data_IF_001450577582
#
_entry.id   IF_001450577582
#
_cell.length_a   1.000
_cell.length_b   1.000
_cell.length_c   1.000
_cell.angle_alpha   90.00
_cell.angle_beta   90.00
_cell.angle_gamma   90.00
#
_symmetry.space_group_name_H-M   'P 1'
#
loop_
_entity.id
_entity.type
_entity.pdbx_description
1 polymer ?
#
# COMPACT_ATOMS: atom_id res chain seq x y z
N UNK A 1 -13.69 38.12 6.55
CA UNK A 1 -12.93 38.74 5.67
C UNK A 1 -12.48 38.00 4.48
N UNK A 2 -11.84 38.68 3.51
CA UNK A 2 -12.61 38.66 2.28
C UNK A 2 -11.13 38.22 1.63
N UNK A 3 -10.52 36.49 2.15
CA UNK A 3 -9.12 36.39 1.79
C UNK A 3 -9.61 35.01 0.51
N UNK A 4 -8.31 35.34 -0.27
CA UNK A 4 -8.15 34.39 -1.67
C UNK A 4 -8.74 33.06 -1.16
N UNK A 5 -9.65 32.23 -1.62
CA UNK A 5 -10.24 30.80 -1.06
C UNK A 5 -9.51 30.22 -2.45
N UNK A 6 -8.77 29.05 -2.05
CA UNK A 6 -8.20 28.12 -2.68
C UNK A 6 -9.01 26.86 -3.02
N UNK A 7 -9.58 27.07 -4.05
CA UNK A 7 -10.62 26.09 -4.50
C UNK A 7 -10.24 25.16 -5.55
N UNK A 8 -10.47 23.62 -6.19
CA UNK A 8 -9.98 22.86 -6.43
C UNK A 8 -8.44 22.19 -6.00
N UNK A 9 -7.82 21.35 -6.93
CA UNK A 9 -6.69 20.14 -6.93
C UNK A 9 -5.60 21.15 -7.44
N UNK A 10 -4.80 21.17 -6.32
CA UNK A 10 -3.21 21.87 -6.80
C UNK A 10 -1.80 20.63 -6.75
N UNK A 11 -1.35 20.78 -7.77
CA UNK A 11 0.06 19.96 -7.71
C UNK A 11 0.95 20.11 -6.58
N UNK A 12 0.97 18.83 -6.01
CA UNK A 12 2.04 19.05 -4.73
C UNK A 12 3.33 17.63 -5.27
N UNK A 13 4.18 18.19 -4.62
CA UNK A 13 5.21 16.83 -4.09
C UNK A 13 5.14 16.61 -2.77
N UNK A 14 5.78 15.60 -1.97
CA UNK A 14 5.98 15.32 -0.88
C UNK A 14 7.49 15.62 -0.73
N UNK A 15 7.59 16.17 0.48
CA UNK A 15 8.73 16.56 1.29
C UNK A 15 9.32 15.43 1.72
N UNK A 16 8.68 15.22 3.03
CA UNK A 16 8.81 13.86 4.35
C UNK A 16 6.65 13.25 4.09
N UNK A 17 7.21 12.58 4.96
CA UNK A 17 6.11 11.49 5.86
C UNK A 17 6.37 11.46 7.05
N UNK A 18 5.68 11.67 8.30
CA UNK A 18 5.57 10.89 9.52
C UNK A 18 4.80 10.24 9.80
N UNK A 19 5.03 9.07 9.58
CA UNK A 19 4.04 7.81 9.42
C UNK A 19 3.08 7.90 10.97
N UNK A 20 3.73 8.28 12.35
CA UNK A 20 3.40 8.41 13.58
C UNK A 20 2.25 9.16 13.37
N UNK A 21 2.40 10.37 13.07
CA UNK A 21 1.80 11.18 13.17
C UNK A 21 0.51 11.47 11.90
N UNK A 22 1.03 10.30 11.06
CA UNK A 22 -0.12 10.37 9.38
C UNK A 22 -0.22 12.23 9.05
N UNK A 23 1.12 12.64 9.13
CA UNK A 23 1.06 14.03 8.59
C UNK A 23 2.27 14.30 7.65
N UNK A 24 2.30 15.03 6.73
CA UNK A 24 2.78 15.35 5.66
C UNK A 24 3.64 16.59 5.39
N UNK A 25 4.40 16.93 4.84
CA UNK A 25 5.19 17.80 4.39
C UNK A 25 5.06 18.18 3.32
N UNK A 26 4.46 19.10 2.44
CA UNK A 26 4.07 19.02 1.04
C UNK A 26 4.82 20.15 0.67
N UNK A 27 5.36 20.58 -0.52
CA UNK A 27 5.73 21.36 -1.51
C UNK A 27 4.27 21.52 -2.34
N UNK A 28 3.36 22.84 -2.76
CA UNK A 28 2.74 22.84 -3.72
C UNK A 28 3.14 24.45 -4.13
N UNK A 29 3.00 24.07 -5.70
CA UNK A 29 3.35 24.39 -7.25
C UNK A 29 2.31 26.04 -6.88
N UNK A 30 3.09 27.37 -6.55
CA UNK A 30 2.48 28.23 -6.42
C UNK A 30 1.67 28.53 -5.34
N UNK A 31 1.71 28.25 -4.46
CA UNK A 31 2.03 28.21 -2.86
C UNK A 31 2.92 28.17 -2.00
N UNK A 32 4.30 27.67 -2.11
CA UNK A 32 5.23 27.71 -0.98
C UNK A 32 6.09 27.91 -1.81
N UNK A 33 6.51 28.79 -3.17
CA UNK A 33 7.77 29.09 -3.69
C UNK A 33 8.14 30.20 -2.63
N UNK A 34 9.82 30.23 -2.51
CA UNK A 34 10.14 30.57 -1.87
C UNK A 34 10.09 30.50 -0.42
N UNK A 35 9.18 29.62 -0.22
CA UNK A 35 9.46 29.52 1.76
C UNK A 35 10.61 28.50 2.35
N UNK A 36 10.86 28.71 3.59
CA UNK A 36 12.17 27.97 4.53
C UNK A 36 11.78 26.65 4.99
N UNK A 37 10.44 26.46 5.06
CA UNK A 37 9.43 25.37 5.54
C UNK A 37 8.46 24.88 5.09
N UNK A 38 8.08 23.83 4.20
CA UNK A 38 6.95 23.11 3.79
C UNK A 38 5.71 23.07 5.16
N UNK A 39 4.54 23.23 4.41
CA UNK A 39 3.40 23.22 5.32
C UNK A 39 2.94 21.81 5.50
N UNK A 40 2.31 21.60 7.12
CA UNK A 40 1.53 20.60 6.99
C UNK A 40 0.42 20.12 6.57
N UNK A 41 0.51 18.68 5.76
CA UNK A 41 -0.67 18.75 5.43
C UNK A 41 -1.03 17.49 5.66
N UNK A 42 -2.83 17.50 6.12
CA UNK A 42 -3.53 15.88 6.78
C UNK A 42 -3.57 15.27 5.75
N UNK A 43 -3.83 13.75 5.65
CA UNK A 43 -4.62 12.98 4.21
C UNK A 43 -6.03 12.56 4.49
N UNK A 44 -6.60 12.67 3.22
CA UNK A 44 -7.45 12.36 2.80
C UNK A 44 -7.84 11.23 2.60
N UNK A 45 -8.15 10.59 3.98
CA UNK A 45 -8.62 8.94 3.49
C UNK A 45 -9.84 8.55 3.26
N UNK A 46 -9.78 7.52 2.02
CA UNK A 46 -10.78 6.99 1.15
C UNK A 46 -11.41 5.87 2.07
N UNK A 47 -12.88 6.19 2.47
CA UNK A 47 -13.66 5.26 3.01
C UNK A 47 -13.06 4.06 2.72
N UNK A 48 -12.89 3.35 3.88
CA UNK A 48 -12.67 1.79 3.86
C UNK A 48 -11.15 2.02 4.71
N UNK A 49 -10.30 3.06 4.34
CA UNK A 49 -8.75 2.88 5.08
C UNK A 49 -8.83 3.83 5.99
N UNK A 50 -9.23 3.02 7.14
CA UNK A 50 -9.37 3.57 8.30
C UNK A 50 -7.58 4.18 8.66
N UNK A 51 -7.69 5.30 9.11
CA UNK A 51 -5.59 5.28 9.76
C UNK A 51 -5.34 4.63 10.88
N UNK A 52 -6.13 4.30 11.52
CA UNK A 52 -5.99 3.56 13.05
C UNK A 52 -5.74 1.91 12.30
N UNK A 53 -6.26 1.48 11.47
CA UNK A 53 -6.22 -0.23 10.91
C UNK A 53 -5.26 -0.01 9.10
N UNK A 54 -5.11 0.54 8.97
CA UNK A 54 -4.71 0.44 7.48
C UNK A 54 -3.83 1.98 7.26
N UNK A 55 -2.67 1.75 6.51
CA UNK A 55 -1.34 2.67 6.17
C UNK A 55 -1.41 2.39 4.68
N UNK A 56 -1.12 3.20 3.76
CA UNK A 56 -0.55 3.70 2.79
C UNK A 56 0.67 4.07 2.47
N UNK A 57 1.63 3.64 1.81
CA UNK A 57 3.14 4.14 1.78
C UNK A 57 3.04 5.26 1.23
N UNK A 58 3.84 6.61 1.68
CA UNK A 58 4.08 7.87 1.32
C UNK A 58 5.64 7.82 1.43
N UNK A 59 6.27 7.75 0.11
CA UNK A 59 7.26 8.29 0.11
C UNK A 59 7.53 10.17 -0.66
N UNK A 60 9.08 10.41 0.09
CA UNK A 60 9.60 11.79 -0.43
C UNK A 60 9.78 11.39 -1.99
N UNK A 61 9.39 12.50 -2.37
CA UNK A 61 9.23 12.39 -4.11
C UNK A 61 8.02 12.32 -4.90
N UNK A 62 6.89 11.93 -3.98
CA UNK A 62 5.71 11.37 -4.46
C UNK A 62 4.54 12.49 -5.09
N UNK A 63 4.16 12.68 -6.29
CA UNK A 63 3.66 13.52 -6.90
C UNK A 63 1.87 13.15 -6.13
N UNK A 64 1.46 14.31 -5.77
CA UNK A 64 0.22 14.07 -5.29
C UNK A 64 -1.07 15.57 -5.60
N UNK A 65 -2.02 15.29 -5.56
CA UNK A 65 -3.22 16.27 -5.28
C UNK A 65 -3.76 16.73 -4.32
N UNK A 66 -3.30 17.83 -3.65
CA UNK A 66 -3.70 18.80 -2.95
C UNK A 66 -5.41 19.92 -2.82
N UNK A 67 -5.84 19.25 -2.07
CA UNK A 67 -6.62 20.37 -1.38
C UNK A 67 -6.32 21.12 0.00
N UNK A 68 -7.70 22.11 -0.28
CA UNK A 68 -7.70 22.91 1.27
C UNK A 68 -8.86 22.57 1.92
N UNK A 69 -8.97 22.62 3.14
CA UNK A 69 -10.08 22.69 4.12
C UNK A 69 -10.66 24.23 3.79
N UNK A 70 -11.80 24.31 3.39
CA UNK A 70 -12.83 25.25 3.51
C UNK A 70 -12.00 25.98 2.20
N UNK A 71 -11.04 26.14 1.68
CA UNK A 71 -10.26 26.57 0.79
C UNK A 71 -9.27 27.37 1.45
N UNK A 72 -8.82 27.23 2.77
CA UNK A 72 -7.94 27.58 3.35
C UNK A 72 -6.35 27.08 3.08
N UNK A 73 -5.79 28.21 2.38
CA UNK A 73 -3.84 27.65 2.34
C UNK A 73 -3.44 27.32 3.97
N UNK A 74 -3.85 27.39 4.58
CA UNK A 74 -3.39 27.01 5.95
C UNK A 74 -3.29 25.68 6.47
N UNK A 75 -4.28 25.35 5.73
CA UNK A 75 -4.81 23.61 6.33
C UNK A 75 -4.74 22.86 4.59
N UNK A 76 -3.71 22.47 3.92
CA UNK A 76 -3.68 21.36 3.35
C UNK A 76 -4.14 19.82 3.63
N UNK A 77 -4.30 19.27 2.43
CA UNK A 77 -4.98 18.14 2.75
C UNK A 77 -4.54 17.31 1.19
N UNK A 78 -3.45 16.20 1.00
CA UNK A 78 -3.75 15.09 0.88
C UNK A 78 -4.54 14.66 -0.42
N UNK A 79 -4.79 14.75 -1.10
CA UNK A 79 -6.38 14.22 -1.55
C UNK A 79 -6.16 13.18 -2.38
N UNK A 80 -4.97 12.68 -2.81
CA UNK A 80 -4.83 11.64 -3.58
C UNK A 80 -3.14 11.76 -3.79
N UNK A 81 -2.41 10.33 -4.60
CA UNK A 81 -1.49 10.52 -5.73
C UNK A 81 -1.83 10.95 -6.96
N UNK A 82 -1.01 11.85 -7.91
CA UNK A 82 -0.74 12.63 -9.07
C UNK A 82 -0.40 11.27 -10.06
N UNK A 83 -1.13 11.51 -11.28
CA UNK A 83 -0.30 10.12 -12.35
C UNK A 83 0.88 11.21 -12.81
N UNK A 84 2.65 10.25 -12.52
CA UNK A 84 3.66 10.66 -13.23
C UNK A 84 3.95 11.05 -14.38
N UNK A 85 2.37 10.82 -15.17
CA UNK A 85 3.29 11.01 -16.89
C UNK A 85 4.11 10.21 -17.76
N UNK A 86 4.81 9.17 -17.14
CA UNK A 86 5.49 8.16 -17.63
C UNK A 86 5.53 6.85 -16.63
N UNK A 87 5.74 5.76 -17.49
CA UNK A 87 6.91 4.74 -16.46
C UNK A 87 5.69 4.08 -15.80
N UNK A 88 4.35 4.73 -16.49
CA UNK A 88 3.25 3.29 -15.63
C UNK A 88 3.21 2.21 -15.42
N UNK A 89 2.86 1.37 -14.52
CA UNK A 89 2.21 -0.19 -14.84
C UNK A 89 1.25 -0.01 -15.20
N UNK A 90 1.61 -1.39 -16.18
CA UNK A 90 0.71 -1.86 -17.29
C UNK A 90 -0.07 -2.94 -16.83
N UNK A 91 -1.35 -3.49 -16.46
CA UNK A 91 -1.80 -4.37 -16.44
C UNK A 91 -1.54 -4.93 -15.33
N UNK A 92 -1.01 -4.55 -14.09
CA UNK A 92 -0.84 -5.16 -13.08
C UNK A 92 -0.74 -4.13 -11.99
N UNK A 93 -1.39 -4.43 -11.29
CA UNK A 93 -1.86 -3.76 -9.41
C UNK A 93 -1.07 -4.46 -8.76
N UNK A 94 -0.10 -3.75 -7.90
CA UNK A 94 0.84 -3.69 -7.29
C UNK A 94 0.09 -3.21 -5.66
N UNK A 95 0.14 -3.76 -4.16
CA UNK A 95 0.44 -3.37 -3.05
C UNK A 95 2.00 -3.26 -2.82
N UNK A 96 2.92 -2.42 -2.38
CA UNK A 96 3.83 -2.19 -1.76
C UNK A 96 3.86 -1.27 -0.14
N UNK A 97 4.67 -2.23 0.95
CA UNK A 97 4.99 -1.84 2.00
C UNK A 97 6.09 -2.40 2.85
N UNK A 98 6.70 -2.32 3.97
CA UNK A 98 7.65 -2.69 4.84
C UNK A 98 6.80 -4.16 5.44
N UNK A 99 6.03 -4.38 5.49
CA UNK A 99 4.99 -5.56 5.70
C UNK A 99 3.43 -5.45 5.67
N UNK A 100 2.79 -6.05 5.06
CA UNK A 100 1.75 -6.64 4.60
C UNK A 100 0.72 -7.45 5.31
N UNK A 101 -0.53 -7.06 5.83
CA UNK A 101 -1.24 -8.14 6.34
C UNK A 101 -2.54 -7.89 6.19
N UNK A 102 -3.28 -9.21 5.69
CA UNK A 102 -4.42 -9.90 5.24
C UNK A 102 -5.26 -10.57 6.29
N UNK A 103 -6.79 -9.72 7.04
CA UNK A 103 -7.14 -10.78 7.57
C UNK A 103 -8.79 -10.72 7.16
N UNK A 104 -9.22 -12.10 6.91
CA UNK A 104 -10.83 -11.96 6.66
C UNK A 104 -11.11 -13.12 7.63
N UNK A 105 -12.70 -13.07 8.43
CA UNK A 105 -13.35 -13.71 9.72
C UNK A 105 -14.04 -14.79 9.02
N UNK A 106 -13.67 -15.00 7.50
CA UNK A 106 -14.77 -16.32 6.96
C UNK A 106 -13.60 -16.89 6.09
N UNK A 107 -12.86 -16.02 4.79
CA UNK A 107 -11.80 -16.73 3.80
C UNK A 107 -11.17 -15.91 3.09
N UNK A 108 -9.93 -16.16 2.82
CA UNK A 108 -9.09 -14.93 1.73
C UNK A 108 -9.13 -16.08 0.60
N UNK A 109 -9.50 -15.55 -0.88
CA UNK A 109 -9.42 -16.77 -1.52
C UNK A 109 -8.54 -16.00 -2.89
N UNK A 110 -7.62 -16.34 -2.88
CA UNK A 110 -6.89 -15.84 -4.14
C UNK A 110 -6.96 -16.84 -5.90
N UNK A 111 -7.78 -16.21 -6.61
CA UNK A 111 -7.79 -16.80 -7.95
C UNK A 111 -7.16 -16.15 -8.89
N UNK A 112 -6.24 -16.74 -9.84
CA UNK A 112 -5.35 -16.27 -11.02
C UNK A 112 -4.65 -18.30 -11.60
N UNK A 113 -3.51 -17.33 -12.60
CA UNK A 113 -3.34 -18.79 -13.36
C UNK A 113 -1.78 -19.89 -12.45
N UNK A 114 -1.36 -18.18 -11.63
CA UNK A 114 -0.44 -19.02 -10.92
C UNK A 114 -0.20 -17.54 -9.70
N UNK A 115 0.15 -18.44 -8.26
CA UNK A 115 0.30 -18.16 -7.10
C UNK A 115 1.98 -17.91 -7.09
N UNK A 116 3.16 -17.18 -6.90
CA UNK A 116 4.51 -17.59 -6.33
C UNK A 116 4.60 -16.95 -5.05
N UNK A 117 5.05 -17.99 -4.12
CA UNK A 117 5.86 -16.95 -3.00
C UNK A 117 7.52 -17.11 -2.82
N UNK A 118 7.93 -16.32 -2.35
CA UNK A 118 9.14 -16.47 -2.50
C UNK A 118 9.57 -15.90 -1.17
N UNK A 119 10.84 -16.83 -0.17
CA UNK A 119 11.03 -16.71 1.21
C UNK A 119 10.67 -18.23 1.91
N UNK A 120 11.02 -18.56 3.19
CA UNK A 120 10.10 -19.40 3.79
C UNK A 120 8.03 -18.99 4.34
N UNK A 121 7.74 -20.31 3.82
CA UNK A 121 6.04 -20.49 3.53
C UNK A 121 5.53 -21.28 4.87
N UNK A 122 5.04 -21.06 5.97
CA UNK A 122 4.48 -22.03 6.80
C UNK A 122 3.09 -21.60 6.89
N UNK A 123 1.97 -22.64 6.74
CA UNK A 123 0.80 -22.98 7.01
C UNK A 123 0.39 -24.15 8.36
N UNK A 124 -0.36 -23.23 9.20
CA UNK A 124 -0.66 -23.15 10.60
C UNK A 124 -1.89 -24.13 10.46
N UNK A 125 -2.33 -25.37 10.04
CA UNK A 125 -3.25 -25.68 9.52
C UNK A 125 -2.72 -27.01 8.76
N UNK A 126 -4.34 -27.47 7.45
CA UNK A 126 -4.00 -28.53 7.04
C UNK A 126 -4.15 -27.79 5.63
N UNK A 127 -2.83 -27.96 4.66
CA UNK A 127 -2.83 -28.18 3.65
C UNK A 127 -3.67 -29.18 2.59
N UNK A 128 -3.99 -28.86 1.39
CA UNK A 128 -4.42 -29.42 0.33
C UNK A 128 -4.06 -29.25 -0.99
N UNK A 129 -3.23 -30.16 -1.85
CA UNK A 129 -3.02 -29.96 -2.86
C UNK A 129 -3.87 -30.44 -3.68
N UNK A 130 -4.62 -30.46 -4.66
CA UNK A 130 -5.18 -30.88 -5.99
C UNK A 130 -3.94 -31.02 -7.00
N UNK A 131 -2.74 -31.53 -7.07
CA UNK A 131 -1.85 -31.86 -8.30
C UNK A 131 -0.45 -32.18 -7.71
N UNK A 132 0.38 -32.47 -8.17
CA UNK A 132 1.22 -32.56 -8.39
C UNK A 132 2.64 -32.00 -7.45
N UNK A 133 3.30 -32.71 -6.18
CA UNK A 133 3.92 -31.98 -5.19
C UNK A 133 5.24 -32.32 -5.77
N UNK A 134 6.26 -31.67 -6.09
CA UNK A 134 7.63 -31.04 -6.43
C UNK A 134 8.68 -30.87 -5.35
N UNK A 135 9.29 -31.96 -4.27
CA UNK A 135 10.34 -31.12 -3.36
C UNK A 135 11.95 -31.44 -3.59
N UNK A 136 12.23 -30.51 -3.67
CA UNK A 136 13.79 -30.31 -4.22
C UNK A 136 14.92 -30.68 -3.33
N UNK A 137 13.94 -30.06 -1.64
CA UNK A 137 15.12 -30.47 -0.73
C UNK A 137 14.59 -31.88 0.06
N UNK A 138 15.00 -31.64 1.32
CA UNK A 138 14.28 -32.95 2.30
C UNK A 138 12.90 -32.45 2.42
N UNK A 139 12.09 -33.60 2.68
CA UNK A 139 10.63 -33.56 3.33
C UNK A 139 10.91 -34.51 4.46
N UNK A 140 10.62 -33.97 5.69
CA UNK A 140 10.56 -34.34 6.76
C UNK A 140 9.05 -34.67 7.49
N UNK A 141 8.59 -35.69 8.07
CA UNK A 141 7.07 -36.06 8.21
C UNK A 141 7.51 -36.97 9.55
N UNK A 142 6.84 -35.96 10.62
CA UNK A 142 6.40 -36.21 12.22
C UNK A 142 5.32 -37.27 12.26
N UNK A 143 5.05 -37.06 11.30
CA UNK A 143 3.08 -38.07 11.14
C UNK A 143 3.68 -39.41 10.13
N UNK A 144 1.77 -39.86 10.25
CA UNK A 144 2.07 -40.84 8.89
C UNK A 144 2.10 -40.48 7.97
N UNK A 145 2.43 -41.11 7.28
CA UNK A 145 3.00 -41.71 5.25
C UNK A 145 1.83 -42.38 4.84
N UNK A 146 0.51 -42.05 4.14
CA UNK A 146 -0.17 -42.78 3.30
C UNK A 146 -0.45 -42.76 2.23
N UNK A 147 0.20 -43.74 1.00
CA UNK A 147 -0.47 -43.60 0.19
C UNK A 147 -0.72 -44.50 -0.85
N UNK A 148 -1.76 -44.56 -1.78
CA UNK A 148 -2.21 -45.75 -2.60
C UNK A 148 -1.00 -45.78 -3.61
N UNK A 149 0.11 -46.04 -4.16
CA UNK A 149 0.51 -45.92 -5.08
C UNK A 149 2.07 -46.08 -4.52
N UNK A 150 3.38 -46.41 -4.81
CA UNK A 150 4.19 -47.15 -4.41
C UNK A 150 4.89 -45.65 -4.02
N UNK A 151 5.92 -46.36 -2.52
CA UNK A 151 6.36 -45.12 -1.98
C UNK A 151 7.90 -45.70 -2.41
N UNK A 152 8.74 -45.48 -2.96
CA UNK A 152 10.33 -45.88 -3.62
C UNK A 152 11.55 -45.37 -2.95
N UNK A 153 12.54 -45.50 -2.70
CA UNK A 153 13.73 -44.82 -1.52
C UNK A 153 14.84 -44.73 -3.25
#
# INVERSE_FOLDING_TARGET
MNGKVYAGLYPGVIGSYDAAARLVRVSIEGVTDGGDELPIAEINYPIGDKAKNTEIEILAGDLVWVAFMGGDARYPIIDGYRNPGSDNSVGVRRFHHANIALFADQALTLQGGSVAVTGPTSIDGNAEIDGDVAISGNLTVSGTISGQGWVID
#
